data_IF_026257934320
#
_entry.id   IF_026257934320
#
_cell.length_a   1.000
_cell.length_b   1.000
_cell.length_c   1.000
_cell.angle_alpha   90.00
_cell.angle_beta   90.00
_cell.angle_gamma   90.00
#
_symmetry.space_group_name_H-M   'P 1'
#
loop_
_entity.id
_entity.type
_entity.pdbx_description
1 polymer ?
#
# COMPACT_ATOMS: atom_id res chain seq x y z
N UNK A 1 -13.35 12.80 18.85
CA UNK A 1 -13.85 12.57 18.66
C UNK A 1 -13.66 11.62 18.22
N UNK A 2 -14.07 10.73 18.13
CA UNK A 2 -13.61 9.90 17.19
C UNK A 2 -13.28 9.96 15.72
N UNK A 3 -13.32 10.86 16.01
CA UNK A 3 -12.71 11.23 14.21
C UNK A 3 -11.21 10.56 14.09
N UNK A 4 -10.47 10.80 14.76
CA UNK A 4 -8.95 10.06 14.60
C UNK A 4 -9.45 8.16 13.76
N UNK A 5 -10.04 7.42 13.40
CA UNK A 5 -9.92 6.13 12.77
C UNK A 5 -10.11 6.50 11.40
N UNK A 6 -9.78 7.88 10.91
CA UNK A 6 -9.76 7.85 9.35
C UNK A 6 -8.70 6.88 9.06
N UNK A 7 -8.76 6.03 8.14
CA UNK A 7 -8.09 5.34 7.25
C UNK A 7 -7.10 5.82 6.54
N UNK A 8 -5.76 5.49 6.45
CA UNK A 8 -4.70 6.40 5.98
C UNK A 8 -3.81 5.33 4.67
N UNK A 9 -3.74 5.42 3.99
CA UNK A 9 -3.10 3.99 3.01
C UNK A 9 -1.95 5.29 2.54
N UNK A 10 -0.58 4.17 2.50
CA UNK A 10 0.78 4.76 2.52
C UNK A 10 1.63 3.66 1.07
N UNK A 11 2.20 3.88 0.74
CA UNK A 11 2.95 2.81 -0.24
C UNK A 11 4.24 3.05 -0.46
N UNK A 12 5.41 2.26 -0.67
CA UNK A 12 6.52 2.47 -0.72
C UNK A 12 6.63 2.46 -2.65
N UNK A 13 7.81 2.83 -2.83
CA UNK A 13 8.54 3.00 -4.08
C UNK A 13 8.30 1.55 -4.89
N UNK A 14 8.77 1.48 -6.25
CA UNK A 14 8.57 0.37 -6.79
C UNK A 14 9.86 -0.18 -6.20
N UNK A 15 9.40 -1.54 -5.95
CA UNK A 15 10.53 -2.58 -5.30
C UNK A 15 10.65 -3.81 -6.32
N UNK A 16 11.86 -4.20 -6.13
CA UNK A 16 12.25 -5.67 -7.44
C UNK A 16 12.88 -6.51 -6.21
N UNK A 17 12.18 -7.66 -6.37
CA UNK A 17 12.26 -9.02 -5.94
C UNK A 17 12.33 -10.28 -6.67
N UNK A 18 13.60 -10.65 -7.13
CA UNK A 18 13.12 -12.26 -8.07
C UNK A 18 13.22 -11.97 -9.25
N UNK A 19 13.40 -10.51 -9.86
CA UNK A 19 12.81 -10.14 -11.38
C UNK A 19 11.23 -9.57 -11.15
N UNK A 20 10.54 -9.46 -9.84
CA UNK A 20 8.93 -8.77 -10.01
C UNK A 20 9.15 -7.89 -9.02
N UNK A 21 8.17 -6.79 -9.98
CA UNK A 21 8.14 -5.77 -9.56
C UNK A 21 7.11 -5.87 -8.26
N UNK A 22 6.84 -4.75 -7.27
CA UNK A 22 6.16 -5.20 -6.59
C UNK A 22 5.93 -3.90 -5.37
N UNK A 23 4.67 -3.36 -5.08
CA UNK A 23 4.54 -1.94 -4.24
C UNK A 23 4.43 -2.70 -2.76
N UNK A 24 4.81 -2.25 -1.69
CA UNK A 24 4.31 -2.74 -0.55
C UNK A 24 3.36 -1.40 -0.34
N UNK A 25 2.21 -1.66 0.26
CA UNK A 25 0.90 -0.93 0.80
C UNK A 25 0.79 -1.16 2.24
N UNK A 26 0.64 0.00 2.76
CA UNK A 26 0.12 0.31 3.83
C UNK A 26 -1.20 0.85 4.55
N UNK A 27 -1.77 0.62 5.42
CA UNK A 27 -2.93 0.98 5.98
C UNK A 27 -2.75 0.99 7.14
N UNK A 28 -3.06 2.01 7.92
CA UNK A 28 -3.49 2.59 8.99
C UNK A 28 -4.43 3.07 9.66
N UNK A 29 -5.20 2.75 10.94
CA UNK A 29 -6.25 3.59 11.26
C UNK A 29 -5.96 3.71 12.84
N UNK A 30 -6.12 4.56 12.95
CA UNK A 30 -5.64 5.38 14.38
C UNK A 30 -4.53 5.02 14.92
N UNK A 31 -4.29 4.17 15.71
CA UNK A 31 -2.54 4.58 16.52
C UNK A 31 -2.20 2.79 16.65
N UNK A 32 -3.49 1.92 16.50
CA UNK A 32 -3.23 0.81 16.81
C UNK A 32 -3.32 -0.50 15.26
N UNK A 33 -4.17 -0.11 14.74
CA UNK A 33 -4.76 -0.70 13.27
C UNK A 33 -3.86 -0.86 12.53
N UNK A 34 -3.16 -1.67 11.65
CA UNK A 34 -2.44 -1.60 10.86
C UNK A 34 -2.27 -2.71 9.95
N UNK A 35 -2.11 -2.96 8.73
CA UNK A 35 -1.90 -4.14 7.63
C UNK A 35 -1.08 -4.13 6.19
N UNK A 36 -0.62 -4.47 6.01
CA UNK A 36 0.59 -4.51 5.24
C UNK A 36 0.43 -5.21 4.04
N UNK A 37 0.23 -4.64 2.96
CA UNK A 37 -0.21 -5.87 1.53
C UNK A 37 0.81 -5.69 0.25
N UNK A 38 1.17 -6.33 -0.56
CA UNK A 38 1.41 -6.07 -1.24
C UNK A 38 1.25 -6.62 -2.94
N UNK A 39 0.96 -5.44 -3.71
CA UNK A 39 0.56 -5.42 -5.22
C UNK A 39 1.93 -6.09 -5.95
N UNK A 40 1.77 -6.96 -7.24
CA UNK A 40 0.18 -7.08 -7.87
C UNK A 40 -0.44 -8.48 -7.02
N UNK A 41 0.39 -8.57 -6.26
CA UNK A 41 -0.02 -9.93 -5.79
C UNK A 41 -1.24 -9.95 -5.19
N UNK A 42 -1.66 -9.02 -4.47
CA UNK A 42 -3.00 -8.08 -3.90
C UNK A 42 -3.29 -9.08 -2.71
N UNK A 43 -2.34 -9.19 -2.02
CA UNK A 43 -2.34 -9.50 -0.77
C UNK A 43 -2.36 -9.07 0.89
N UNK A 44 -2.59 -9.39 1.60
CA UNK A 44 -2.68 -8.99 3.08
C UNK A 44 -1.71 -9.79 3.48
N UNK A 45 -0.29 -9.29 4.03
CA UNK A 45 0.84 -10.06 4.35
C UNK A 45 1.12 -10.31 6.13
N UNK A 46 0.50 -8.99 6.91
CA UNK A 46 0.82 -8.59 7.97
C UNK A 46 -0.41 -7.59 8.53
N UNK A 47 -1.10 -7.69 9.53
CA UNK A 47 -2.20 -6.73 9.88
C UNK A 47 -2.35 -7.55 11.26
N UNK A 48 -2.79 -5.65 11.95
CA UNK A 48 -3.03 -6.24 13.37
C UNK A 48 -4.14 -4.89 13.99
N UNK A 49 -5.10 -5.82 14.63
CA UNK A 49 -6.42 -4.56 14.84
C UNK A 49 -7.48 -4.74 13.86
N UNK A 50 -7.34 -5.32 12.33
CA UNK A 50 -8.22 -5.26 11.60
C UNK A 50 -8.52 -6.31 11.84
N UNK A 51 -10.15 -6.27 11.71
CA UNK A 51 -11.19 -7.72 11.60
C UNK A 51 -11.06 -8.19 9.52
N UNK A 52 -11.32 -9.83 10.22
CA UNK A 52 -11.35 -10.50 9.21
C UNK A 52 -12.21 -9.90 7.71
N UNK A 53 -13.10 -9.16 8.10
CA UNK A 53 -13.57 -8.99 6.84
C UNK A 53 -13.15 -7.73 6.31
N UNK A 54 -12.74 -6.41 7.38
CA UNK A 54 -11.89 -5.60 6.97
C UNK A 54 -10.81 -5.52 6.37
N UNK A 55 -10.10 -6.68 6.32
CA UNK A 55 -8.71 -7.63 6.24
C UNK A 55 -9.25 -7.94 4.42
N UNK A 56 -10.32 -8.53 4.10
CA UNK A 56 -10.96 -8.91 3.14
C UNK A 56 -11.39 -7.85 2.60
N UNK A 57 -11.53 -6.61 2.63
CA UNK A 57 -11.95 -5.64 1.79
C UNK A 57 -10.32 -4.89 1.56
N UNK A 58 -9.91 -4.81 1.96
CA UNK A 58 -8.63 -4.24 1.87
C UNK A 58 -7.90 -5.16 0.82
N UNK A 59 -8.21 -6.49 0.89
CA UNK A 59 -7.05 -7.40 0.17
C UNK A 59 -8.22 -7.02 -1.58
N UNK A 60 -9.42 -6.82 -1.64
CA UNK A 60 -9.92 -6.95 -2.61
C UNK A 60 -9.76 -5.22 -3.20
N UNK A 61 -9.51 -4.12 -2.34
CA UNK A 61 -9.27 -3.24 -2.67
C UNK A 61 -7.72 -3.08 -3.41
N UNK A 62 -6.73 -3.56 -2.99
CA UNK A 62 -5.80 -3.43 -3.48
C UNK A 62 -5.99 -4.20 -4.52
N UNK A 63 -6.07 -5.42 -4.69
CA UNK A 63 -6.42 -6.43 -6.22
C UNK A 63 -6.50 -5.12 -7.07
N UNK A 64 -8.14 -4.50 -6.65
CA UNK A 64 -8.99 -3.77 -7.83
C UNK A 64 -8.13 -2.61 -8.08
N UNK A 65 -6.98 -2.17 -7.50
CA UNK A 65 -6.19 -0.80 -7.35
C UNK A 65 -4.86 -1.70 -7.83
N UNK A 66 -4.33 -1.80 -8.11
CA UNK A 66 -2.90 -3.11 -8.12
C UNK A 66 -2.50 -1.80 -9.08
N UNK A 67 -2.88 -2.08 -10.44
CA UNK A 67 -2.19 -1.14 -11.63
C UNK A 67 -2.20 0.34 -11.22
N UNK A 68 -3.18 0.80 -10.64
CA UNK A 68 -3.07 2.42 -10.40
C UNK A 68 -1.78 2.29 -9.09
N UNK A 69 -1.95 1.52 -8.67
CA UNK A 69 -0.94 1.55 -7.19
C UNK A 69 0.60 1.61 -7.58
N UNK A 70 0.66 0.40 -8.88
CA UNK A 70 1.95 0.48 -9.17
C UNK A 70 2.14 1.86 -10.05
N UNK A 71 1.07 2.04 -10.89
CA UNK A 71 1.65 3.49 -11.69
C UNK A 71 1.98 4.45 -10.71
N UNK A 72 1.45 4.71 -9.99
CA UNK A 72 1.50 5.93 -8.74
C UNK A 72 2.80 5.66 -7.91
N UNK A 73 3.39 4.33 -8.02
CA UNK A 73 4.82 3.84 -7.18
C UNK A 73 5.91 4.36 -8.30
N UNK A 74 5.67 4.43 -9.31
CA UNK A 74 6.88 4.48 -10.26
C UNK A 74 6.34 6.15 -10.65
N UNK A 75 5.74 6.40 -10.45
CA UNK A 75 5.59 8.07 -10.72
C UNK A 75 6.12 8.47 -9.76
N UNK A 76 6.24 8.44 -8.22
CA UNK A 76 7.18 8.43 -7.11
C UNK A 76 8.83 8.47 -7.60
N UNK A 77 8.78 7.41 -7.77
CA UNK A 77 10.71 7.39 -7.70
C UNK A 77 10.61 7.86 -8.95
N UNK A 78 10.26 8.17 -10.41
CA UNK A 78 10.56 8.76 -11.15
C UNK A 78 10.41 10.47 -10.80
N UNK A 79 9.63 10.60 -10.05
CA UNK A 79 9.84 12.46 -9.61
C UNK A 79 11.02 12.44 -9.20
N UNK A 80 11.34 11.74 -8.10
CA UNK A 80 12.42 11.53 -7.13
C UNK A 80 13.71 11.68 -7.80
N UNK A 81 14.12 10.91 -8.85
CA UNK A 81 14.82 10.92 -9.78
C UNK A 81 15.08 12.16 -10.52
N UNK A 82 13.83 12.76 -10.60
CA UNK A 82 14.09 13.56 -11.85
C UNK A 82 14.63 15.22 -11.06
N UNK A 83 13.94 15.19 -9.59
CA UNK A 83 14.34 15.81 -9.05
C UNK A 83 15.57 15.95 -8.62
N UNK A 84 16.27 14.58 -8.11
CA UNK A 84 17.78 15.12 -7.95
C UNK A 84 18.46 14.96 -8.69
N UNK A 85 17.85 15.22 -10.41
CA UNK A 85 18.46 15.50 -11.01
C UNK A 85 18.44 16.95 -11.54
N UNK A 86 17.78 17.64 -11.36
CA UNK A 86 17.66 19.29 -11.36
C UNK A 86 17.99 19.86 -9.73
#
# INVERSE_FOLDING_TARGET
MGKSDELRMTYSGLLMKDDEKMVRVCFERGTSDYAEGVVPRGEIVKSSGFSKEEIDQLTVYIQDNATDIINRAKNVNFLNEWLGRK
#
